data_IF_879998565476
#
_entry.id   IF_879998565476
#
_cell.length_a   1.000
_cell.length_b   1.000
_cell.length_c   1.000
_cell.angle_alpha   90.00
_cell.angle_beta   90.00
_cell.angle_gamma   90.00
#
_symmetry.space_group_name_H-M   'P 1'
#
loop_
_entity.id
_entity.type
_entity.pdbx_description
1 polymer ?
#
# COMPACT_ATOMS: atom_id res chain seq x y z
N UNK A 1 -15.27 14.86 16.21
CA UNK A 1 -14.72 15.89 16.58
C UNK A 1 -14.45 17.04 15.06
N UNK A 2 -14.71 17.01 14.15
CA UNK A 2 -14.82 17.58 12.85
C UNK A 2 -15.70 19.16 13.07
N UNK A 3 -17.03 18.61 13.41
CA UNK A 3 -17.69 19.35 13.13
C UNK A 3 -17.47 20.76 13.99
N UNK A 4 -17.00 20.74 15.09
CA UNK A 4 -16.37 22.12 15.56
C UNK A 4 -15.67 23.55 14.82
N UNK A 5 -14.95 22.46 14.21
CA UNK A 5 -14.25 22.91 12.59
C UNK A 5 -14.47 23.27 11.63
N UNK A 6 -15.57 22.62 11.94
CA UNK A 6 -16.45 23.36 9.82
C UNK A 6 -17.30 24.34 10.06
N UNK A 7 -17.67 25.11 11.16
CA UNK A 7 -19.01 25.95 11.45
C UNK A 7 -18.40 26.74 10.44
N UNK A 8 -19.24 27.43 9.94
CA UNK A 8 -19.18 28.64 9.46
C UNK A 8 -19.11 29.89 10.14
N UNK A 9 -18.16 30.45 9.80
CA UNK A 9 -17.76 31.94 10.38
C UNK A 9 -18.10 32.80 9.71
N UNK A 10 -18.42 34.37 10.00
CA UNK A 10 -18.43 35.66 8.77
C UNK A 10 -17.07 35.63 8.20
N UNK A 11 -16.02 35.55 8.75
CA UNK A 11 -14.58 35.31 8.05
C UNK A 11 -13.89 34.05 7.98
N UNK A 12 -14.20 33.12 7.96
CA UNK A 12 -13.57 31.88 7.86
C UNK A 12 -14.24 31.25 6.73
N UNK A 13 -13.01 31.12 5.51
CA UNK A 13 -13.56 30.35 4.64
C UNK A 13 -12.28 28.82 4.60
N UNK A 14 -12.14 28.60 4.83
CA UNK A 14 -11.22 27.18 5.01
C UNK A 14 -11.08 26.85 6.37
N UNK A 15 -10.70 25.43 6.22
CA UNK A 15 -10.48 25.34 8.23
C UNK A 15 -9.26 23.81 7.30
N UNK A 16 -8.58 23.40 8.00
CA UNK A 16 -7.39 22.65 7.91
C UNK A 16 -7.95 21.39 8.83
N UNK A 17 -7.11 20.23 8.65
CA UNK A 17 -7.97 19.21 9.06
C UNK A 17 -6.54 18.45 9.33
N UNK A 18 -5.89 17.86 10.02
CA UNK A 18 -5.16 17.77 10.40
C UNK A 18 -5.08 15.85 11.32
N UNK A 19 -4.87 15.21 10.53
CA UNK A 19 -5.01 13.00 10.97
C UNK A 19 -3.79 13.35 11.72
N UNK A 20 -3.76 13.15 12.83
CA UNK A 20 -2.27 12.99 13.65
C UNK A 20 -2.99 11.20 14.05
N UNK A 21 -3.55 10.50 13.81
CA UNK A 21 -4.27 9.16 14.07
C UNK A 21 -3.88 8.18 13.01
N UNK A 22 -3.67 8.68 11.34
CA UNK A 22 -3.82 8.39 10.41
C UNK A 22 -5.43 7.52 10.26
N UNK A 23 -6.75 8.25 11.16
CA UNK A 23 -7.76 7.88 11.00
C UNK A 23 -8.36 7.68 8.91
N UNK A 24 -8.15 8.44 8.15
CA UNK A 24 -8.71 8.40 7.00
C UNK A 24 -7.71 7.29 6.27
N UNK A 25 -6.40 6.59 6.37
CA UNK A 25 -6.33 5.46 5.86
C UNK A 25 -6.86 4.00 6.76
N UNK A 26 -7.32 4.94 7.72
CA UNK A 26 -8.30 3.43 8.86
C UNK A 26 -9.55 3.48 8.15
N UNK A 27 -10.45 4.65 8.09
CA UNK A 27 -11.62 4.41 8.02
C UNK A 27 -11.99 5.39 6.75
N UNK A 28 -11.16 5.61 5.86
CA UNK A 28 -11.78 6.44 4.91
C UNK A 28 -11.76 7.96 5.09
N UNK A 29 -11.72 8.98 3.81
CA UNK A 29 -11.89 10.07 4.20
C UNK A 29 -12.95 10.75 4.85
N UNK A 30 -12.81 11.56 5.73
CA UNK A 30 -13.57 12.50 6.41
C UNK A 30 -15.15 13.10 5.92
N UNK A 31 -14.58 13.29 4.31
CA UNK A 31 -15.79 13.37 3.71
C UNK A 31 -16.75 12.51 2.70
N UNK A 32 -16.28 11.26 2.92
CA UNK A 32 -16.89 10.11 2.08
C UNK A 32 -18.34 9.55 2.69
N UNK A 33 -19.07 9.74 1.71
CA UNK A 33 -20.70 9.02 2.17
C UNK A 33 -20.78 7.36 2.37
N UNK A 34 -20.71 7.57 3.72
CA UNK A 34 -20.94 6.91 4.71
C UNK A 34 -22.80 6.67 4.82
N UNK A 35 -23.45 5.36 4.66
CA UNK A 35 -24.51 4.87 5.22
C UNK A 35 -24.23 4.80 6.20
N UNK A 36 -24.59 5.32 7.58
CA UNK A 36 -24.28 5.53 8.79
C UNK A 36 -25.23 4.86 9.34
N UNK A 37 -26.60 4.54 8.89
CA UNK A 37 -27.73 3.75 8.97
C UNK A 37 -27.85 2.11 8.94
N UNK A 38 -27.02 1.94 8.09
CA UNK A 38 -26.63 0.80 7.51
C UNK A 38 -25.66 -0.02 8.38
N UNK A 39 -24.31 1.09 8.96
CA UNK A 39 -23.05 0.98 10.30
C UNK A 39 -23.82 0.62 11.12
N UNK A 40 -24.82 1.16 11.37
CA UNK A 40 -25.37 0.92 12.89
C UNK A 40 -26.31 -0.07 12.89
N UNK A 41 -27.41 -0.58 12.10
CA UNK A 41 -27.48 -1.54 11.88
C UNK A 41 -26.91 -3.14 11.68
N UNK A 42 -25.51 -3.16 10.94
CA UNK A 42 -25.16 -4.09 11.15
C UNK A 42 -23.66 -3.54 10.94
N UNK A 43 -22.87 -3.53 12.50
CA UNK A 43 -21.72 -3.27 12.71
C UNK A 43 -20.44 -4.18 12.21
N UNK A 44 -21.18 -5.11 12.61
CA UNK A 44 -20.15 -6.13 12.27
C UNK A 44 -19.33 -7.18 10.88
N UNK A 45 -20.99 -6.30 9.68
CA UNK A 45 -20.79 -6.33 8.29
C UNK A 45 -19.84 -5.25 7.84
N UNK A 46 -20.09 -3.96 8.41
CA UNK A 46 -19.21 -3.19 8.03
C UNK A 46 -17.65 -2.95 8.58
N UNK A 47 -17.62 -3.69 9.64
CA UNK A 47 -15.82 -3.61 10.04
C UNK A 47 -15.29 -4.89 9.63
N UNK A 48 -16.01 -5.99 8.52
CA UNK A 48 -15.23 -7.11 7.85
C UNK A 48 -14.83 -6.10 6.57
N UNK A 49 -15.78 -5.41 5.93
CA UNK A 49 -15.84 -4.39 4.63
C UNK A 49 -14.49 -3.94 4.97
N UNK A 50 -14.39 -3.39 5.84
CA UNK A 50 -13.09 -2.42 6.81
C UNK A 50 -12.10 -3.11 6.03
N UNK A 51 -11.79 -4.30 6.85
CA UNK A 51 -10.96 -5.22 6.80
C UNK A 51 -10.46 -5.69 5.40
N UNK A 52 -11.92 -5.85 4.99
CA UNK A 52 -11.72 -6.44 3.21
C UNK A 52 -11.27 -5.56 2.01
N UNK A 53 -11.43 -3.99 2.55
CA UNK A 53 -11.34 -2.82 1.50
C UNK A 53 -9.58 -2.59 2.06
N UNK A 54 -9.15 -3.00 2.98
CA UNK A 54 -7.98 -2.66 2.85
C UNK A 54 -6.80 -3.40 2.26
N UNK A 55 -7.55 -4.75 1.54
CA UNK A 55 -7.09 -6.24 0.60
C UNK A 55 -7.53 -5.64 -0.75
N UNK A 56 -8.24 -4.67 -1.25
CA UNK A 56 -8.59 -4.67 -2.34
C UNK A 56 -7.96 -4.40 -3.01
N UNK A 57 -7.34 -4.58 -4.65
CA UNK A 57 -6.58 -4.45 -5.63
C UNK A 57 -5.87 -3.10 -5.88
N UNK A 58 -5.17 -2.99 -5.67
CA UNK A 58 -4.73 -1.10 -5.96
C UNK A 58 -4.90 -0.78 -7.25
N UNK A 59 -5.63 -0.43 -8.01
CA UNK A 59 -4.91 -0.15 -9.77
C UNK A 59 -4.18 1.09 -9.44
N UNK A 60 -3.51 1.09 -10.39
CA UNK A 60 -2.80 1.77 -10.69
C UNK A 60 -3.35 3.29 -11.38
N UNK A 61 -2.82 4.26 -10.64
CA UNK A 61 -3.75 5.27 -11.12
C UNK A 61 -3.88 5.97 -12.81
N UNK A 62 -4.93 6.51 -13.05
CA UNK A 62 -5.17 6.76 -14.69
C UNK A 62 -3.73 7.44 -14.90
N UNK A 63 -3.27 8.84 -14.72
CA UNK A 63 -2.44 9.11 -15.15
C UNK A 63 -1.24 8.36 -15.41
N UNK A 64 -1.01 7.34 -14.22
CA UNK A 64 0.63 6.45 -14.22
C UNK A 64 0.02 5.36 -15.54
N UNK A 65 -1.07 4.77 -15.99
CA UNK A 65 -1.54 4.19 -16.87
C UNK A 65 -2.02 4.62 -18.06
N UNK A 66 -1.91 6.00 -18.12
CA UNK A 66 -1.84 6.60 -19.52
C UNK A 66 -0.07 6.82 -19.88
N UNK A 67 0.50 6.70 -18.80
CA UNK A 67 2.18 6.73 -19.38
C UNK A 67 3.30 5.24 -19.93
N UNK A 68 2.12 4.13 -18.62
CA UNK A 68 2.65 3.01 -18.28
C UNK A 68 1.06 2.05 -19.05
N UNK A 69 0.70 2.09 -20.10
CA UNK A 69 -0.38 1.72 -20.50
C UNK A 69 -0.71 0.19 -20.63
N UNK A 70 0.19 -0.94 -20.36
CA UNK A 70 0.49 -2.19 -19.95
C UNK A 70 0.41 -2.28 -18.47
N UNK A 71 0.55 -1.05 -17.47
CA UNK A 71 0.39 -1.27 -16.19
C UNK A 71 -0.69 -2.01 -15.28
N UNK A 72 -0.28 -3.57 -14.72
CA UNK A 72 -1.40 -4.32 -14.08
C UNK A 72 -1.41 -3.50 -12.53
N UNK A 73 -2.23 -4.04 -11.85
CA UNK A 73 -2.73 -3.94 -10.29
C UNK A 73 -1.36 -4.26 -9.44
N UNK A 74 -0.93 -3.67 -8.72
CA UNK A 74 0.17 -3.54 -7.40
C UNK A 74 -0.37 -4.52 -6.27
N UNK A 75 -1.07 -4.37 -5.80
CA UNK A 75 -1.75 -5.50 -4.83
C UNK A 75 -0.80 -6.25 -4.60
N UNK A 76 -0.41 -6.80 -2.93
CA UNK A 76 -0.05 -8.30 -2.59
C UNK A 76 -0.60 -8.40 -1.01
N UNK A 77 -1.48 -9.53 -1.26
CA UNK A 77 -1.62 -9.56 -0.16
C UNK A 77 -0.58 -10.44 1.26
N UNK A 78 -0.08 -9.42 1.62
CA UNK A 78 1.01 -9.63 2.81
C UNK A 78 0.39 -10.63 4.07
N UNK A 79 -1.11 -10.07 4.44
CA UNK A 79 -1.15 -11.33 5.49
C UNK A 79 -1.37 -12.82 4.99
N UNK A 80 -1.98 -13.19 3.91
CA UNK A 80 -1.90 -14.65 3.47
C UNK A 80 -0.84 -15.19 3.34
N UNK A 81 0.34 -14.39 3.22
CA UNK A 81 1.52 -14.72 2.53
C UNK A 81 2.10 -15.13 3.81
N UNK A 82 2.30 -14.24 4.20
CA UNK A 82 2.36 -14.42 6.15
C UNK A 82 1.78 -15.66 6.49
N UNK A 83 1.13 -15.46 6.66
CA UNK A 83 0.17 -16.77 6.86
C UNK A 83 0.10 -18.27 6.43
N UNK A 84 0.22 -18.47 5.08
CA UNK A 84 1.10 -19.29 4.33
C UNK A 84 2.08 -20.05 4.86
N UNK A 85 3.07 -18.98 4.99
CA UNK A 85 4.43 -18.99 5.62
C UNK A 85 4.67 -20.22 6.59
N UNK A 86 3.99 -19.41 7.40
CA UNK A 86 3.34 -20.24 9.08
C UNK A 86 2.90 -21.78 8.89
N UNK A 87 2.09 -21.52 8.11
CA UNK A 87 1.48 -23.12 8.12
C UNK A 87 2.35 -24.14 7.38
N UNK A 88 3.62 -23.53 6.42
CA UNK A 88 4.12 -24.52 5.76
C UNK A 88 5.63 -24.87 6.47
N UNK A 89 5.43 -24.42 7.64
CA UNK A 89 6.29 -23.87 8.54
C UNK A 89 7.54 -23.68 7.97
N UNK A 90 7.42 -22.57 6.84
CA UNK A 90 8.35 -21.49 6.50
C UNK A 90 9.30 -21.17 7.34
N UNK A 91 10.12 -19.87 6.93
CA UNK A 91 10.25 -18.64 7.53
C UNK A 91 9.68 -17.22 7.00
N UNK A 92 8.59 -17.14 7.91
CA UNK A 92 7.71 -15.85 7.90
C UNK A 92 8.67 -15.02 7.05
N UNK A 93 9.58 -14.16 7.16
CA UNK A 93 10.59 -13.21 6.18
C UNK A 93 10.90 -13.71 4.75
N UNK A 94 10.18 -15.02 4.53
CA UNK A 94 9.82 -14.85 3.32
C UNK A 94 8.75 -13.88 2.15
N UNK A 95 7.65 -13.99 3.08
CA UNK A 95 6.75 -13.03 2.55
C UNK A 95 7.05 -11.67 2.28
N UNK A 96 8.10 -11.03 2.52
CA UNK A 96 8.47 -9.52 2.27
C UNK A 96 9.32 -10.16 1.18
N UNK A 97 10.14 -11.14 1.15
CA UNK A 97 11.21 -11.28 -0.33
C UNK A 97 9.83 -11.50 -1.58
N UNK A 98 8.80 -12.26 -1.76
CA UNK A 98 8.24 -12.53 -2.12
C UNK A 98 7.40 -11.35 -2.74
N UNK A 99 6.92 -10.15 -1.89
CA UNK A 99 6.37 -9.04 -1.86
C UNK A 99 6.89 -8.26 -2.78
N UNK A 100 8.47 -8.39 -2.96
CA UNK A 100 9.64 -7.49 -3.67
C UNK A 100 9.73 -8.32 -4.89
N UNK A 101 9.44 -9.50 -4.89
CA UNK A 101 9.69 -10.50 -6.14
C UNK A 101 8.74 -10.29 -7.51
N UNK A 102 7.01 -10.25 -6.43
CA UNK A 102 6.06 -9.83 -7.42
C UNK A 102 5.73 -8.25 -7.64
N UNK A 103 6.60 -6.96 -6.84
CA UNK A 103 6.50 -5.66 -7.49
C UNK A 103 7.67 -5.81 -8.13
N UNK A 104 8.97 -6.36 -8.46
CA UNK A 104 9.48 -5.96 -9.39
C UNK A 104 9.42 -7.00 -10.98
N UNK A 105 8.63 -8.18 -10.99
CA UNK A 105 8.17 -8.58 -11.64
C UNK A 105 6.97 -7.35 -12.49
N UNK A 106 6.09 -7.28 -11.62
CA UNK A 106 4.98 -5.96 -12.11
C UNK A 106 6.02 -4.87 -12.89
N UNK A 107 7.00 -4.71 -12.38
CA UNK A 107 7.56 -3.28 -12.91
C UNK A 107 8.24 -3.33 -14.36
N UNK A 108 8.81 -4.85 -14.51
CA UNK A 108 9.63 -4.68 -15.44
C UNK A 108 8.54 -5.38 -16.85
N UNK A 109 7.29 -6.34 -16.14
CA UNK A 109 6.64 -6.24 -17.47
C UNK A 109 5.79 -5.33 -17.65
N UNK A 110 5.97 -4.09 -16.98
CA UNK A 110 5.19 -3.50 -17.85
C UNK A 110 6.12 -1.48 -18.32
N UNK A 111 7.12 -2.32 -18.40
CA UNK A 111 8.24 -1.15 -18.45
C UNK A 111 9.11 -2.09 -19.70
N UNK A 112 9.58 -1.18 -20.91
CA UNK A 112 10.14 -1.44 -22.23
C UNK A 112 12.13 -1.47 -22.12
N UNK A 113 12.26 -0.82 -20.62
CA UNK A 113 14.05 -1.01 -19.93
C UNK A 113 13.58 -0.49 -18.76
N UNK A 114 14.91 -0.65 -18.30
CA UNK A 114 15.71 -0.80 -17.18
C UNK A 114 15.18 0.51 -16.39
N UNK A 115 15.29 1.84 -16.87
CA UNK A 115 15.01 3.34 -16.50
C UNK A 115 13.94 3.70 -16.63
N UNK A 116 12.78 3.25 -17.01
CA UNK A 116 11.37 3.30 -16.80
C UNK A 116 10.94 2.05 -15.85
N UNK A 117 11.31 0.82 -15.71
CA UNK A 117 11.10 -0.09 -14.25
C UNK A 117 11.04 0.93 -13.14
N UNK A 118 12.56 1.66 -13.24
CA UNK A 118 13.07 2.24 -11.83
C UNK A 118 12.10 3.30 -11.74
N UNK A 119 12.05 4.43 -12.89
CA UNK A 119 10.65 5.25 -12.85
C UNK A 119 9.43 4.80 -12.27
N UNK A 120 8.77 3.91 -12.47
CA UNK A 120 7.56 3.01 -12.08
C UNK A 120 7.65 2.71 -11.24
N UNK A 121 8.98 2.13 -9.87
CA UNK A 121 9.26 2.27 -8.95
C UNK A 121 9.07 3.35 -7.80
N UNK A 122 9.37 4.24 -8.18
CA UNK A 122 8.87 5.94 -7.82
C UNK A 122 7.75 6.10 -7.78
N UNK A 123 7.47 6.23 -8.81
CA UNK A 123 6.02 6.16 -9.15
C UNK A 123 4.86 5.69 -8.05
N UNK A 124 5.03 4.22 -7.90
CA UNK A 124 4.39 3.29 -6.80
C UNK A 124 5.43 3.63 -5.62
N UNK A 125 6.18 4.80 -4.64
CA UNK A 125 5.93 4.50 -3.60
C UNK A 125 5.57 4.52 -2.50
N UNK A 126 4.04 4.76 -2.89
CA UNK A 126 2.91 4.94 -1.71
C UNK A 126 2.95 3.00 -1.70
N UNK A 127 2.97 2.09 -2.35
CA UNK A 127 2.51 1.16 -2.11
C UNK A 127 3.59 0.33 -1.48
N UNK A 128 5.00 0.64 -1.84
CA UNK A 128 5.92 0.19 -0.51
C UNK A 128 5.75 0.60 1.23
N UNK A 129 5.18 1.50 1.30
CA UNK A 129 4.92 2.03 2.43
C UNK A 129 3.63 1.07 3.16
N UNK A 130 2.53 0.66 2.18
CA UNK A 130 1.42 -0.24 2.21
C UNK A 130 2.04 -1.38 2.72
N UNK A 131 3.04 -1.78 2.05
CA UNK A 131 3.21 -3.50 2.17
C UNK A 131 3.80 -3.57 3.23
N UNK A 132 5.33 -2.36 3.57
CA UNK A 132 6.03 -2.37 4.82
C UNK A 132 5.25 -2.43 6.33
N UNK A 133 3.76 -1.23 5.77
CA UNK A 133 2.95 -1.03 7.03
C UNK A 133 2.18 -2.76 7.46
N UNK A 134 2.02 -3.32 6.28
CA UNK A 134 1.07 -4.21 6.21
C UNK A 134 2.29 -5.64 6.79
N UNK A 135 3.38 -5.49 6.22
CA UNK A 135 4.52 -6.50 7.25
C UNK A 135 4.08 -6.47 8.57
N UNK A 136 4.94 -4.92 8.79
CA UNK A 136 4.82 -4.50 10.86
C UNK A 136 4.06 -5.36 11.29
N UNK A 137 2.51 -5.00 10.79
CA UNK A 137 1.40 -5.73 11.17
C UNK A 137 1.72 -7.41 11.44
N UNK A 138 2.03 -7.76 10.89
CA UNK A 138 2.25 -9.66 11.02
C UNK A 138 3.23 -10.07 12.03
N UNK A 139 4.37 -9.06 12.21
CA UNK A 139 5.65 -9.02 13.07
C UNK A 139 4.88 -8.51 14.58
N UNK A 140 3.90 -7.85 14.70
CA UNK A 140 3.14 -7.25 15.76
C UNK A 140 3.56 -5.57 16.10
N UNK A 141 4.33 -5.77 17.36
CA UNK A 141 5.15 -4.32 17.86
C UNK A 141 6.42 -4.19 17.61
N UNK A 142 6.32 -3.49 16.12
CA UNK A 142 7.99 -3.07 15.38
C UNK A 142 7.69 -1.29 15.64
N UNK A 143 9.21 -1.24 16.35
CA UNK A 143 9.41 0.43 16.54
C UNK A 143 9.49 1.41 15.28
N UNK A 144 9.46 2.80 14.86
CA UNK A 144 9.19 3.55 14.00
C UNK A 144 10.87 3.21 13.24
N UNK A 145 11.74 3.13 13.86
CA UNK A 145 12.98 3.26 13.22
C UNK A 145 13.48 1.76 12.21
N UNK A 146 12.74 0.66 12.88
CA UNK A 146 12.88 -0.84 12.04
C UNK A 146 12.09 -0.89 11.23
N UNK A 147 10.84 0.33 11.45
CA UNK A 147 10.02 0.42 10.01
C UNK A 147 10.45 0.99 8.56
N UNK A 148 11.15 2.39 9.26
CA UNK A 148 11.83 3.46 8.05
C UNK A 148 13.29 2.13 7.42
N UNK A 149 14.06 1.50 8.06
CA UNK A 149 15.33 0.75 8.17
C UNK A 149 14.55 -0.67 6.56
N UNK A 150 13.20 -0.92 7.37
CA UNK A 150 12.31 -1.91 6.32
C UNK A 150 12.22 -1.65 5.29
N UNK A 151 11.67 0.11 4.89
CA UNK A 151 11.30 0.42 3.70
C UNK A 151 12.52 0.74 2.77
N UNK A 152 13.83 0.87 3.11
CA UNK A 152 15.06 1.20 3.06
C UNK A 152 15.69 0.30 2.53
N UNK A 153 15.57 -0.89 3.19
CA UNK A 153 16.06 -2.54 2.32
C UNK A 153 15.26 -2.70 1.13
N UNK A 154 14.02 -2.63 1.56
CA UNK A 154 12.83 -2.73 0.65
C UNK A 154 13.11 -2.33 -0.74
N UNK A 155 13.17 -1.01 -1.03
CA UNK A 155 13.63 0.04 -1.67
C UNK A 155 14.96 -0.66 -2.70
N UNK A 156 15.97 -0.87 -1.79
CA UNK A 156 16.98 -1.12 -2.08
C UNK A 156 17.19 -2.56 -2.88
N UNK A 157 16.61 -3.19 -2.17
CA UNK A 157 16.33 -4.87 -2.61
C UNK A 157 15.46 -4.79 -4.10
N UNK A 158 14.46 -4.59 -4.03
CA UNK A 158 13.73 -4.01 -5.25
C UNK A 158 14.61 -3.51 -6.77
N UNK A 159 15.32 -2.18 -6.86
CA UNK A 159 16.40 -1.53 -7.28
C UNK A 159 16.96 -2.49 -7.80
N UNK A 160 17.48 -3.54 -6.56
CA UNK A 160 19.01 -4.46 -7.52
C UNK A 160 18.33 -5.91 -8.07
N UNK A 161 16.95 -6.17 -7.90
CA UNK A 161 16.36 -7.23 -8.45
C UNK A 161 15.99 -6.55 -9.72
N UNK A 162 15.54 -5.81 -10.23
CA UNK A 162 15.21 -4.94 -11.43
C UNK A 162 16.46 -5.24 -12.07
N UNK A 163 17.55 -4.51 -11.55
CA UNK A 163 18.31 -4.32 -12.68
C UNK A 163 19.28 -5.56 -12.96
N UNK A 164 19.00 -6.92 -12.00
CA UNK A 164 19.89 -8.10 -12.00
C UNK A 164 18.55 -8.97 -13.16
N UNK A 165 17.64 -8.67 -12.93
CA UNK A 165 16.71 -9.45 -13.91
C UNK A 165 16.77 -9.15 -15.20
N UNK A 166 16.16 -7.60 -15.87
CA UNK A 166 16.57 -7.78 -16.96
C UNK A 166 18.55 -7.34 -17.72
N UNK A 167 19.43 -7.60 -17.03
CA UNK A 167 20.60 -8.60 -17.39
C UNK A 167 20.60 -9.77 -17.53
N UNK A 168 19.46 -10.32 -17.17
CA UNK A 168 19.41 -12.26 -17.77
C UNK A 168 18.57 -12.00 -18.97
N UNK A 169 18.01 -11.22 -19.13
CA UNK A 169 16.93 -11.12 -20.35
C UNK A 169 17.75 -10.54 -21.77
N UNK A 170 18.72 -9.82 -21.23
CA UNK A 170 19.72 -9.34 -22.38
C UNK A 170 20.70 -10.00 -23.12
N UNK A 171 21.19 -11.19 -22.69
CA UNK A 171 22.03 -12.19 -22.42
C UNK A 171 21.51 -13.72 -23.05
#
# INVERSE_FOLDING_TARGET
MVGRGARRLPKKATFTLVDLGNNADRFGNWDAEIDWQHVFENPDIYHESMKHTVSNIRQIDPEMRTRFPNSLETSFDMLSAYQALIAADEKPKNAIRDSIRQHASMCLENSENTTEALQLVEYLHAEINIRIREYAKCLGNVTKNYREWLREDYLNRLQQMIRRLKGKLAG
#
